data_IF_735740588657
#
_entry.id   IF_735740588657
#
_cell.length_a   1.000
_cell.length_b   1.000
_cell.length_c   1.000
_cell.angle_alpha   90.00
_cell.angle_beta   90.00
_cell.angle_gamma   90.00
#
_symmetry.space_group_name_H-M   'P 1'
#
loop_
_entity.id
_entity.type
_entity.pdbx_description
1 polymer ?
#
# COMPACT_ATOMS: atom_id res chain seq x y z
N UNK A 1 -2.12 7.62 7.95
CA UNK A 1 -2.80 8.22 5.88
C UNK A 1 -3.94 8.32 5.78
N UNK A 2 -4.44 9.62 6.63
CA UNK A 2 -6.02 10.14 6.63
C UNK A 2 -6.21 10.70 5.33
N UNK A 3 -5.09 11.29 4.73
CA UNK A 3 -5.47 12.03 3.30
C UNK A 3 -5.66 11.25 2.34
N UNK A 4 -5.30 9.92 2.38
CA UNK A 4 -5.98 9.17 1.36
C UNK A 4 -7.54 9.48 1.07
N UNK A 5 -8.08 8.64 2.71
CA UNK A 5 -9.78 9.13 2.83
C UNK A 5 -10.18 10.51 2.21
N UNK A 6 -9.51 11.47 2.84
CA UNK A 6 -9.65 13.04 2.23
C UNK A 6 -9.92 13.26 1.28
N UNK A 7 -9.38 12.63 0.67
CA UNK A 7 -9.15 12.71 -1.08
C UNK A 7 -9.97 11.92 -1.62
N UNK A 8 -10.71 10.48 -1.16
CA UNK A 8 -11.51 10.17 -1.82
C UNK A 8 -12.99 10.66 -1.08
N UNK A 9 -13.24 11.64 -0.17
CA UNK A 9 -14.07 12.20 0.40
C UNK A 9 -14.46 13.72 -0.79
N UNK A 10 -13.49 14.34 -1.35
CA UNK A 10 -13.33 15.21 -2.28
C UNK A 10 -13.43 14.28 -3.52
N UNK A 11 -13.53 13.05 -3.96
CA UNK A 11 -13.34 12.70 -5.06
C UNK A 11 -12.62 12.53 -6.36
N UNK A 12 -10.70 13.36 -5.54
CA UNK A 12 -10.20 13.65 -7.01
C UNK A 12 -8.98 13.85 -6.48
N UNK A 13 -7.79 13.11 -7.33
CA UNK A 13 -6.32 13.75 -6.86
C UNK A 13 -6.03 14.45 -8.17
N UNK A 14 -4.97 15.99 -7.91
CA UNK A 14 -4.12 16.43 -9.05
C UNK A 14 -2.78 15.10 -8.97
N UNK A 15 -2.16 15.00 -10.00
CA UNK A 15 -1.29 14.42 -10.23
C UNK A 15 -0.36 15.21 -11.03
N UNK A 16 1.01 15.64 -10.58
CA UNK A 16 1.53 16.76 -11.76
C UNK A 16 2.94 15.62 -12.20
N UNK A 17 3.15 15.83 -13.64
CA UNK A 17 3.84 15.20 -14.49
C UNK A 17 5.21 14.97 -13.81
N UNK A 18 6.12 14.60 -13.60
CA UNK A 18 7.44 14.67 -13.06
C UNK A 18 8.06 14.96 -13.98
N UNK A 19 8.19 14.89 -15.27
CA UNK A 19 8.54 15.74 -16.27
C UNK A 19 8.67 17.02 -16.76
N UNK A 20 7.36 17.09 -16.49
CA UNK A 20 6.51 18.58 -16.82
C UNK A 20 6.23 19.04 -16.13
N UNK A 21 6.40 19.81 -14.75
CA UNK A 21 5.42 20.24 -13.72
C UNK A 21 4.47 20.94 -13.95
N UNK A 22 4.09 21.97 -15.01
CA UNK A 22 3.05 22.68 -15.25
C UNK A 22 1.72 21.53 -15.98
N UNK A 23 2.17 20.26 -16.26
CA UNK A 23 1.32 19.63 -16.73
C UNK A 23 0.53 18.72 -15.71
N UNK A 24 -0.37 18.99 -14.80
CA UNK A 24 -1.21 18.43 -13.89
C UNK A 24 -2.62 17.82 -14.62
N UNK A 25 -2.49 16.57 -13.94
CA UNK A 25 -3.74 15.42 -14.89
C UNK A 25 -4.89 15.21 -13.22
N UNK A 26 -5.69 15.75 -13.71
CA UNK A 26 -7.49 15.08 -12.24
C UNK A 26 -7.53 13.96 -12.47
N UNK A 27 -7.12 13.27 -11.20
CA UNK A 27 -7.38 11.64 -11.37
C UNK A 27 -8.59 11.37 -10.70
N UNK A 28 -10.01 11.05 -11.30
CA UNK A 28 -11.09 11.15 -10.51
C UNK A 28 -10.79 9.17 -9.20
N UNK A 29 -11.35 9.75 -7.84
CA UNK A 29 -11.00 8.58 -7.03
C UNK A 29 -12.88 8.40 -6.72
N UNK A 30 -14.00 8.93 -7.41
CA UNK A 30 -14.98 8.30 -7.34
C UNK A 30 -15.00 6.78 -7.89
N UNK A 31 -16.05 6.14 -6.60
CA UNK A 31 -16.15 4.81 -6.55
C UNK A 31 -16.34 4.21 -8.19
N UNK A 32 -17.36 4.44 -8.76
CA UNK A 32 -17.64 3.90 -10.38
C UNK A 32 -16.87 4.56 -11.50
N UNK A 33 -15.85 5.38 -11.43
CA UNK A 33 -14.55 5.84 -12.10
C UNK A 33 -13.18 4.69 -12.04
N UNK A 34 -13.01 4.30 -10.64
CA UNK A 34 -11.99 3.59 -10.22
C UNK A 34 -12.05 2.12 -9.98
N UNK A 35 -11.29 1.32 -10.97
CA UNK A 35 -11.44 -0.33 -10.93
C UNK A 35 -10.68 -0.63 -10.23
N UNK A 36 -9.87 -0.64 -9.44
CA UNK A 36 -9.14 -1.20 -8.64
C UNK A 36 -8.04 -0.52 -7.26
N UNK A 37 -7.81 -0.14 -6.38
CA UNK A 37 -6.76 -0.15 -5.79
C UNK A 37 -6.07 -0.61 -5.68
N UNK A 38 -4.23 0.04 -5.40
CA UNK A 38 -3.12 -0.58 -5.62
C UNK A 38 -2.38 -0.20 -4.64
N UNK A 39 -1.88 -1.16 -3.52
CA UNK A 39 -1.32 -0.63 -2.13
C UNK A 39 0.00 -1.40 -1.92
N UNK A 40 0.86 -0.88 -2.03
CA UNK A 40 2.07 -1.87 -1.85
C UNK A 40 2.71 -1.15 -0.51
N UNK A 41 3.34 -1.98 0.08
CA UNK A 41 4.06 -2.05 1.40
C UNK A 41 5.13 -3.11 1.65
N UNK A 42 6.11 -3.28 3.11
CA UNK A 42 6.65 -4.02 3.82
C UNK A 42 5.70 -3.99 5.06
N UNK A 43 5.21 -3.18 5.31
CA UNK A 43 4.38 -2.77 6.98
C UNK A 43 3.19 -2.28 6.62
N UNK A 44 2.09 -3.09 6.61
CA UNK A 44 0.09 -3.22 6.76
C UNK A 44 -0.05 -2.16 7.74
N UNK A 45 0.68 -2.86 8.64
CA UNK A 45 -0.15 -1.80 10.18
C UNK A 45 -1.21 -1.29 10.04
N UNK A 46 -0.82 0.57 9.00
CA UNK A 46 -1.39 1.50 9.41
C UNK A 46 -2.54 1.51 8.14
N UNK A 47 -2.22 1.26 7.10
CA UNK A 47 -3.41 0.82 6.18
C UNK A 47 -4.69 -0.03 6.73
N UNK A 48 -4.30 -1.08 7.95
CA UNK A 48 -4.96 -2.06 8.50
C UNK A 48 -6.37 -1.20 9.45
N UNK A 49 -5.06 -0.66 10.14
CA UNK A 49 -6.29 0.81 10.80
C UNK A 49 -6.76 1.62 10.16
N UNK A 50 -6.32 2.01 9.01
CA UNK A 50 -7.25 3.09 8.37
C UNK A 50 -8.29 2.14 7.64
N UNK A 51 -8.13 1.04 7.31
CA UNK A 51 -9.29 0.02 6.79
C UNK A 51 -10.67 -0.24 7.82
N UNK A 52 -10.22 -0.66 9.25
CA UNK A 52 -10.65 -1.00 10.30
C UNK A 52 -11.76 0.27 10.58
N UNK A 53 -10.94 1.61 10.29
CA UNK A 53 -11.68 3.31 11.07
C UNK A 53 -12.56 3.72 10.25
N UNK A 54 -12.28 3.23 8.72
CA UNK A 54 -13.52 3.44 7.61
C UNK A 54 -13.55 2.48 6.72
N UNK A 55 -14.41 1.35 6.96
CA UNK A 55 -14.70 -0.09 6.46
C UNK A 55 -14.95 0.41 5.02
N UNK A 56 -16.78 1.33 5.02
CA UNK A 56 -17.32 1.37 4.63
C UNK A 56 -17.38 2.64 2.86
N UNK A 57 -15.83 3.50 3.60
CA UNK A 57 -15.30 3.94 2.52
C UNK A 57 -14.45 3.15 1.30
N UNK A 58 -13.36 2.19 1.82
CA UNK A 58 -13.10 0.95 1.14
C UNK A 58 -13.65 0.22 0.43
N UNK A 59 -14.78 -0.21 1.04
CA UNK A 59 -16.02 -1.50 0.48
C UNK A 59 -16.82 -0.79 -0.52
N UNK A 60 -16.84 0.58 -0.75
CA UNK A 60 -17.42 1.29 -1.69
C UNK A 60 -17.01 1.05 -3.47
N UNK A 61 -15.51 0.96 -2.82
CA UNK A 61 -14.39 0.49 -4.57
C UNK A 61 -14.80 -1.12 -4.82
N UNK A 62 -14.52 -1.09 -6.03
CA UNK A 62 -14.65 -2.63 -6.38
C UNK A 62 -13.21 -3.59 -6.35
N UNK A 63 -12.55 -3.54 -6.16
CA UNK A 63 -11.07 -5.03 -5.64
C UNK A 63 -10.31 -3.33 -5.01
N UNK A 64 -9.23 -4.27 -4.19
CA UNK A 64 -8.16 -3.66 -3.92
C UNK A 64 -7.79 -4.67 -3.90
N UNK A 65 -6.12 -3.92 -4.57
CA UNK A 65 -4.53 -5.17 -5.41
C UNK A 65 -3.86 -4.89 -3.81
N UNK A 66 -3.05 -5.86 -3.33
CA UNK A 66 -1.66 -5.82 -2.74
C UNK A 66 -0.57 -5.97 -2.89
N UNK A 67 0.29 -5.42 -3.06
CA UNK A 67 1.64 -5.56 -3.65
C UNK A 67 2.67 -5.76 -1.91
N UNK A 68 2.83 -7.10 -1.74
CA UNK A 68 3.25 -7.32 -0.11
C UNK A 68 4.74 -8.11 -0.14
N UNK A 69 5.74 -6.96 0.33
CA UNK A 69 7.13 -7.41 0.32
C UNK A 69 7.41 -8.21 1.41
N UNK A 70 8.08 -9.39 1.68
CA UNK A 70 8.63 -10.09 2.70
C UNK A 70 9.77 -10.20 2.16
N UNK A 71 10.58 -9.36 3.48
CA UNK A 71 12.14 -9.80 3.24
C UNK A 71 13.16 -10.32 4.61
N UNK A 72 13.84 -11.07 4.45
CA UNK A 72 14.93 -11.15 6.17
C UNK A 72 15.28 -9.78 6.50
N UNK A 73 15.25 -9.96 7.87
CA UNK A 73 16.00 -8.55 8.71
C UNK A 73 17.50 -8.23 8.50
N UNK A 74 17.29 -7.04 8.01
CA UNK A 74 18.99 -6.60 7.39
C UNK A 74 18.70 -5.17 8.20
N UNK A 75 20.09 -4.85 8.23
CA UNK A 75 20.31 -3.62 8.55
C UNK A 75 20.65 -2.49 7.63
N UNK A 76 20.31 -3.13 6.65
CA UNK A 76 19.71 -2.23 4.93
C UNK A 76 18.96 -1.46 5.42
N UNK A 77 17.57 -1.93 6.23
CA UNK A 77 16.46 -1.60 6.10
C UNK A 77 15.96 -1.23 7.82
N UNK A 78 16.34 0.04 8.30
CA UNK A 78 16.59 0.14 9.52
C UNK A 78 14.99 0.80 10.17
N UNK A 79 14.63 1.37 8.95
CA UNK A 79 13.13 1.80 8.70
C UNK A 79 11.78 1.03 9.14
N UNK A 80 12.26 -0.42 8.68
CA UNK A 80 11.39 -1.53 8.98
C UNK A 80 11.55 -1.94 10.23
N UNK A 81 10.34 -1.23 11.02
CA UNK A 81 10.77 -1.57 12.52
C UNK A 81 9.79 -2.43 13.44
N UNK A 82 9.52 -3.59 12.35
CA UNK A 82 8.36 -4.23 12.67
C UNK A 82 9.02 -5.86 12.55
N UNK A 83 8.41 -6.80 13.36
CA UNK A 83 9.42 -8.39 13.23
C UNK A 83 8.42 -9.16 12.49
N UNK A 84 9.79 -9.78 11.76
CA UNK A 84 8.98 -10.69 10.45
C UNK A 84 7.38 -11.83 10.67
N UNK A 85 7.11 -12.30 12.35
CA UNK A 85 5.53 -12.30 12.53
C UNK A 85 4.48 -11.71 12.82
N UNK A 86 4.72 -10.73 12.81
CA UNK A 86 3.80 -9.13 12.44
C UNK A 86 3.46 -9.34 11.39
N UNK A 87 4.00 -9.16 10.07
CA UNK A 87 4.22 -9.21 8.95
C UNK A 87 3.31 -10.06 8.66
N UNK A 88 3.55 -11.09 9.03
CA UNK A 88 2.74 -12.29 8.38
C UNK A 88 1.93 -12.40 9.08
N UNK A 89 0.85 -11.55 10.27
CA UNK A 89 -0.23 -11.93 10.58
C UNK A 89 -0.75 -10.53 9.66
N UNK A 90 0.03 -9.65 9.52
CA UNK A 90 -1.08 -8.79 8.64
C UNK A 90 -1.61 -9.34 7.46
N UNK A 91 -0.23 -10.02 6.75
CA UNK A 91 -0.64 -10.92 5.12
C UNK A 91 -2.18 -11.85 5.84
N UNK A 92 -1.77 -12.51 6.87
CA UNK A 92 -3.21 -13.49 6.94
C UNK A 92 -4.16 -12.24 7.26
N UNK A 93 -4.22 -11.39 7.60
CA UNK A 93 -5.28 -10.72 7.69
C UNK A 93 -5.92 -9.75 5.90
N UNK A 94 -4.47 -9.51 5.76
CA UNK A 94 -5.26 -9.24 4.26
C UNK A 94 -5.93 -10.28 3.54
N UNK A 95 -5.82 -11.71 3.52
CA UNK A 95 -5.78 -12.83 2.87
C UNK A 95 -7.20 -13.30 3.33
N UNK A 96 -7.36 -12.68 4.53
CA UNK A 96 -8.78 -13.39 5.17
C UNK A 96 -9.83 -12.05 4.70
N UNK A 97 -9.64 -10.37 4.94
CA UNK A 97 -10.30 -9.94 4.48
C UNK A 97 -10.25 -9.59 2.65
N UNK A 98 -9.66 -10.09 1.49
CA UNK A 98 -9.80 -9.42 0.39
C UNK A 98 -9.50 -11.13 -0.56
N UNK A 99 -9.34 -12.29 0.13
CA UNK A 99 -8.87 -13.16 -0.52
C UNK A 99 -7.43 -12.93 -1.26
N UNK A 100 -6.79 -14.17 -0.90
CA UNK A 100 -5.24 -14.47 -1.48
C UNK A 100 -5.25 -13.90 -3.18
N UNK A 101 -6.59 -13.87 -4.00
CA UNK A 101 -6.44 -13.45 -5.25
C UNK A 101 -5.97 -11.98 -5.18
N UNK A 102 -6.08 -11.14 -4.14
CA UNK A 102 -5.86 -10.24 -3.89
C UNK A 102 -4.63 -9.85 -3.60
N UNK A 103 -3.73 -10.50 -3.54
CA UNK A 103 -2.40 -10.30 -3.22
C UNK A 103 -1.26 -10.86 -3.84
N UNK A 104 -0.38 -10.23 -4.08
CA UNK A 104 0.82 -10.18 -5.20
C UNK A 104 2.09 -9.78 -4.32
N UNK A 105 3.17 -10.69 -4.24
CA UNK A 105 4.67 -10.50 -3.77
C UNK A 105 5.30 -10.06 -4.74
N UNK A 106 5.88 -8.36 -4.07
CA UNK A 106 6.74 -8.20 -4.66
C UNK A 106 8.34 -8.37 -4.09
N UNK A 107 9.07 -8.67 -4.98
CA UNK A 107 10.72 -8.88 -4.52
C UNK A 107 11.22 -7.52 -4.69
N UNK A 108 11.79 -7.79 -3.63
CA UNK A 108 13.10 -6.56 -3.65
C UNK A 108 14.44 -7.03 -4.14
N UNK A 109 15.10 -6.42 -4.74
CA UNK A 109 17.06 -6.97 -5.07
C UNK A 109 17.41 -7.32 -4.21
N UNK A 110 18.07 -8.47 -4.24
CA UNK A 110 19.07 -9.41 -3.43
C UNK A 110 20.34 -7.91 -3.52
N UNK A 111 20.89 -7.59 -2.32
CA UNK A 111 21.43 -6.95 -2.05
C UNK A 111 22.80 -7.66 -1.24
N UNK A 112 23.75 -7.85 -1.77
CA UNK A 112 24.93 -8.50 -1.30
C UNK A 112 25.95 -7.33 -1.31
N UNK A 113 26.67 -7.05 0.01
CA UNK A 113 27.64 -6.02 0.52
C UNK A 113 28.56 -6.76 2.03
N UNK A 114 29.68 -5.80 2.26
CA UNK A 114 30.22 -5.90 3.32
C UNK A 114 30.54 -4.86 3.72
N UNK A 115 30.67 -5.28 5.28
CA UNK A 115 30.93 -4.21 6.18
C UNK A 115 32.24 -3.73 5.76
N UNK A 116 33.47 -2.81 5.75
CA UNK A 116 34.15 -2.15 5.64
C UNK A 116 34.68 -2.18 7.24
N UNK A 117 35.75 -3.15 8.39
CA UNK A 117 36.14 -2.58 9.48
C UNK A 117 36.47 -1.67 9.58
#
# INVERSE_FOLDING_TARGET
>A
MDWVVDKIQVGYVDVVNPFNRKQVSRVSLIPKDVKCWVWWSKNFEDWIKLYEKYPQVFKSYKGHFFQFTINSPSELEQNLNISLEKRFSQLDWLINEFGSNAISFRYDPIILYRKKG
#
